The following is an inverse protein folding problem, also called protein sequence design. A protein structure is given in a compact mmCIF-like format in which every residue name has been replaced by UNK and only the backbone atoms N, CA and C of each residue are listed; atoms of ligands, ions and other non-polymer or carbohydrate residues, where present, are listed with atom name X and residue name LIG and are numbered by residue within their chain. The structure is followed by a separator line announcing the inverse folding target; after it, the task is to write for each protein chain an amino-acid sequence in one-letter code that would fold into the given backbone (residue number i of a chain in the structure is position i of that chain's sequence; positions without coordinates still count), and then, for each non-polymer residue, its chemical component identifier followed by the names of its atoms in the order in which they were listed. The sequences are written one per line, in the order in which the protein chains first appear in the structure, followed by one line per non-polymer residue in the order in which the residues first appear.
data_IF_011905326679
#
_entry.id   IF_011905326679
#
_cell.length_a   1.000
_cell.length_b   1.000
_cell.length_c   1.000
_cell.angle_alpha   90.00
_cell.angle_beta   90.00
_cell.angle_gamma   90.00
#
_symmetry.space_group_name_H-M   'P 1'
#
loop_
_entity.id
_entity.type
_entity.pdbx_description
1 polymer ?
#
# COMPACT_ATOMS: atom_id res chain seq x y z
N UNK A 1 2.14 4.43 -41.04
CA UNK A 1 1.84 4.69 -39.99
C UNK A 1 0.47 5.87 -39.36
N UNK A 2 -0.59 5.64 -39.04
CA UNK A 2 -2.04 6.31 -38.79
C UNK A 2 -1.56 7.02 -37.45
N UNK A 3 -2.09 8.30 -38.07
CA UNK A 3 -1.61 9.40 -36.86
C UNK A 3 -2.32 9.34 -35.34
N UNK A 4 -3.13 8.21 -35.16
CA UNK A 4 -4.02 7.79 -33.90
C UNK A 4 -3.15 6.45 -33.76
N UNK A 5 -2.58 5.86 -34.25
CA UNK A 5 -1.30 4.43 -33.53
C UNK A 5 -0.45 4.92 -32.50
N UNK A 6 -0.18 6.02 -33.16
CA UNK A 6 1.20 6.84 -32.44
C UNK A 6 0.92 7.59 -30.66
N UNK A 7 -0.20 7.82 -30.75
CA UNK A 7 -1.05 8.04 -30.13
C UNK A 7 -1.01 7.07 -28.58
N UNK A 8 -1.87 5.83 -29.31
CA UNK A 8 -1.85 4.78 -28.79
C UNK A 8 -0.34 4.59 -27.77
N UNK A 9 0.49 3.98 -28.79
CA UNK A 9 2.05 3.81 -28.28
C UNK A 9 2.35 4.51 -27.36
N UNK A 10 2.30 5.63 -27.05
CA UNK A 10 3.05 6.65 -25.96
C UNK A 10 2.12 6.21 -24.59
N UNK A 11 0.84 6.49 -24.64
CA UNK A 11 -0.37 6.46 -23.41
C UNK A 11 -0.11 5.02 -22.54
N UNK A 12 -0.14 3.73 -23.20
CA UNK A 12 0.03 2.62 -22.44
C UNK A 12 1.17 2.19 -22.08
N UNK A 13 1.66 2.19 -20.93
CA UNK A 13 2.64 1.42 -20.62
C UNK A 13 1.81 0.08 -19.60
N UNK A 14 1.91 -1.16 -19.80
CA UNK A 14 1.51 -2.33 -18.98
C UNK A 14 2.84 -2.90 -18.38
N UNK A 15 2.39 -2.67 -16.63
CA UNK A 15 3.04 -3.16 -15.82
C UNK A 15 3.16 -4.49 -15.20
N UNK A 16 2.19 -5.12 -15.85
CA UNK A 16 1.25 -6.64 -15.23
C UNK A 16 2.50 -7.22 -14.77
N UNK A 17 3.60 -7.84 -16.06
CA UNK A 17 4.42 -8.50 -15.85
C UNK A 17 5.70 -8.39 -15.10
N UNK A 18 5.44 -7.16 -14.06
CA UNK A 18 6.20 -6.36 -12.73
C UNK A 18 5.61 -7.27 -11.69
N UNK A 19 4.50 -6.46 -12.26
CA UNK A 19 3.17 -7.09 -10.46
C UNK A 19 2.94 -8.44 -10.43
N UNK A 20 2.90 -9.45 -11.30
CA UNK A 20 3.00 -10.92 -11.33
C UNK A 20 4.10 -11.37 -10.77
N UNK A 21 5.37 -10.38 -10.38
CA UNK A 21 6.69 -10.92 -9.20
C UNK A 21 6.39 -10.90 -7.91
N UNK A 22 5.62 -10.54 -7.84
CA UNK A 22 5.56 -9.74 -6.28
C UNK A 22 5.41 -11.04 -5.56
N UNK A 23 6.38 -11.42 -4.90
CA UNK A 23 6.38 -12.28 -3.92
C UNK A 23 5.11 -13.09 -2.57
N UNK A 24 4.52 -11.70 -2.21
CA UNK A 24 2.95 -11.59 -1.89
C UNK A 24 2.11 -12.16 -2.31
N UNK A 25 1.89 -12.99 -3.88
CA UNK A 25 1.22 -13.52 -4.52
C UNK A 25 1.42 -15.18 -4.30
N UNK A 26 2.79 -15.89 -4.05
CA UNK A 26 2.66 -16.95 -3.90
C UNK A 26 1.71 -17.61 -3.44
N UNK A 27 1.70 -19.52 -3.14
CA UNK A 27 0.41 -19.65 -2.65
C UNK A 27 -0.95 -19.25 -3.23
N UNK A 28 -1.04 -18.80 -4.48
CA UNK A 28 -2.36 -18.61 -5.36
C UNK A 28 -3.04 -17.17 -4.67
N UNK A 29 -2.81 -16.17 -3.44
CA UNK A 29 -2.83 -15.28 -3.14
C UNK A 29 -3.53 -13.85 -4.35
N UNK A 30 -4.41 -13.69 -4.22
CA UNK A 30 -5.17 -12.21 -4.93
C UNK A 30 -4.87 -11.41 -4.39
N UNK A 31 -4.43 -9.90 -4.97
CA UNK A 31 -4.57 -8.44 -4.07
C UNK A 31 -5.88 -7.95 -4.67
N UNK A 32 -6.52 -7.56 -3.50
CA UNK A 32 -7.71 -7.16 -3.42
C UNK A 32 -7.74 -5.19 -2.78
N UNK A 33 -7.09 -5.16 -2.66
CA UNK A 33 -6.81 -3.93 -2.12
C UNK A 33 -5.61 -3.48 -1.85
N UNK A 34 -4.87 -2.46 -2.60
CA UNK A 34 -3.70 -2.10 -2.20
C UNK A 34 -3.78 0.11 -2.37
N UNK A 35 -3.90 0.67 -1.21
CA UNK A 35 -3.22 1.93 -0.90
C UNK A 35 -2.27 2.42 0.05
N UNK A 36 -2.06 4.02 -0.43
CA UNK A 36 -1.34 4.10 1.26
C UNK A 36 -2.57 4.38 1.93
N UNK A 37 -1.92 4.71 3.51
CA UNK A 37 -2.96 5.20 4.21
C UNK A 37 -1.88 5.64 4.91
N UNK A 38 -3.02 7.15 6.13
CA UNK A 38 -2.46 7.56 6.86
C UNK A 38 -2.33 6.82 8.81
N UNK A 39 -0.66 6.22 9.31
CA UNK A 39 -1.50 5.94 10.26
C UNK A 39 -0.63 6.55 11.21
N UNK A 40 -0.91 6.33 12.63
CA UNK A 40 -0.55 7.16 13.78
C UNK A 40 0.97 5.67 14.33
N UNK A 41 2.10 5.78 14.28
CA UNK A 41 3.07 4.56 14.25
C UNK A 41 3.52 4.62 16.30
N UNK A 42 2.97 3.66 17.01
CA UNK A 42 3.43 4.29 18.57
C UNK A 42 4.56 2.64 18.62
N UNK A 43 5.52 3.06 19.53
CA UNK A 43 6.14 2.17 20.39
C UNK A 43 5.85 2.18 22.09
N UNK A 44 5.65 1.03 22.03
CA UNK A 44 5.45 0.71 23.03
C UNK A 44 6.24 -0.24 23.84
N UNK A 45 7.12 0.81 25.17
CA UNK A 45 8.07 -0.04 25.76
C UNK A 45 8.43 -1.25 26.98
N UNK A 46 6.68 -1.21 27.12
CA UNK A 46 6.85 -2.54 27.80
C UNK A 46 4.88 -2.29 28.22
N UNK A 47 4.59 -3.27 27.97
CA UNK A 47 2.60 -3.75 28.42
C UNK A 47 2.11 -3.01 29.47
N UNK A 48 2.70 -2.54 29.97
CA UNK A 48 2.55 -1.28 31.56
C UNK A 48 2.73 0.09 31.37
N UNK A 49 3.13 0.70 30.31
CA UNK A 49 3.69 2.13 30.01
C UNK A 49 2.49 2.10 28.89
N UNK A 50 1.67 3.32 29.09
CA UNK A 50 1.04 3.99 27.51
C UNK A 50 1.73 4.40 26.88
N UNK A 51 2.06 3.65 25.40
CA UNK A 51 2.54 4.27 23.97
C UNK A 51 2.46 5.67 23.94
N UNK A 52 3.99 6.16 23.68
CA UNK A 52 4.17 7.22 23.64
C UNK A 52 3.40 8.21 22.30
N UNK A 53 3.13 9.36 22.13
CA UNK A 53 2.70 10.22 20.96
C UNK A 53 3.40 9.97 19.87
N UNK A 54 2.61 9.01 18.79
CA UNK A 54 3.18 8.64 17.69
C UNK A 54 3.65 9.34 16.57
N UNK A 55 3.96 9.19 15.72
CA UNK A 55 4.33 9.57 14.43
C UNK A 55 3.22 9.47 13.15
N UNK A 56 2.88 10.57 12.62
CA UNK A 56 1.95 10.10 10.98
C UNK A 56 2.74 9.60 10.46
N UNK A 57 2.68 8.68 9.76
CA UNK A 57 3.27 7.96 8.84
C UNK A 57 2.06 7.20 7.94
N UNK A 58 2.45 7.51 6.22
CA UNK A 58 2.05 6.75 4.98
C UNK A 58 2.09 5.18 4.89
N UNK A 59 1.54 4.29 5.26
CA UNK A 59 2.07 2.85 5.28
C UNK A 59 0.89 2.51 3.81
N UNK A 60 1.85 1.69 3.15
CA UNK A 60 1.43 0.69 2.15
C UNK A 60 0.36 -0.05 2.67
N UNK A 61 -0.77 -0.15 2.63
CA UNK A 61 -1.39 -1.46 3.04
C UNK A 61 -1.93 -2.18 1.51
N UNK A 62 -1.66 -3.63 1.68
CA UNK A 62 -2.04 -4.91 0.72
C UNK A 62 -3.08 -5.55 0.99
N UNK A 63 -4.37 -5.64 0.94
CA UNK A 63 -5.17 -6.61 1.49
C UNK A 63 -4.69 -7.82 0.13
N UNK A 64 -4.71 -9.30 1.08
CA UNK A 64 -4.66 -10.30 -0.09
C UNK A 64 -5.93 -11.44 0.15
N UNK A 65 -6.31 -12.17 -0.62
CA UNK A 65 -6.86 -12.94 -0.40
C UNK A 65 -6.63 -14.17 -1.12
N UNK A 66 -7.16 -15.71 -0.74
CA UNK A 66 -6.56 -16.91 -0.96
C UNK A 66 -8.14 -17.74 -1.33
N UNK A 67 -8.27 -17.95 -2.47
CA UNK A 67 -9.94 -17.96 -3.01
C UNK A 67 -9.56 -19.73 -2.67
N UNK A 68 -10.92 -20.50 -2.04
CA UNK A 68 -10.89 -21.39 -2.03
C UNK A 68 -11.86 -21.94 -3.63
N UNK A 69 -10.82 -23.06 -4.60
CA UNK A 69 -11.69 -23.47 -5.61
C UNK A 69 -12.72 -24.40 -5.03
N UNK A 70 -13.63 -24.10 -6.03
CA UNK A 70 -14.62 -24.83 -6.33
C UNK A 70 -14.26 -25.94 -7.07
N UNK A 71 -14.47 -27.19 -6.45
CA UNK A 71 -14.11 -28.68 -6.80
C UNK A 71 -15.61 -28.56 -7.93
N UNK A 72 -15.47 -27.91 -9.58
CA UNK A 72 -16.56 -28.19 -10.44
C UNK A 72 -15.44 -29.28 -11.34
N UNK A 73 -16.36 -30.62 -11.40
CA UNK A 73 -15.61 -31.52 -12.63
C UNK A 73 -14.94 -30.97 -13.35
N UNK A 74 -13.57 -30.96 -13.51
CA UNK A 74 -12.45 -31.24 -14.75
C UNK A 74 -12.18 -30.23 -15.41
N UNK A 75 -12.85 -29.10 -15.53
CA UNK A 75 -12.60 -28.31 -16.53
C UNK A 75 -12.40 -27.03 -15.85
N UNK A 76 -11.19 -26.64 -16.08
CA UNK A 76 -10.20 -25.63 -15.87
C UNK A 76 -10.48 -24.56 -17.05
N UNK A 77 -11.44 -23.55 -16.34
CA UNK A 77 -12.04 -22.32 -16.60
C UNK A 77 -11.08 -21.34 -15.69
N UNK A 78 -11.15 -20.44 -16.00
CA UNK A 78 -10.06 -19.19 -15.51
C UNK A 78 -11.59 -18.25 -14.63
N UNK A 79 -11.69 -19.07 -13.64
CA UNK A 79 -12.59 -18.56 -12.74
C UNK A 79 -12.80 -16.53 -13.05
N UNK A 80 -13.85 -16.59 -13.23
CA UNK A 80 -14.81 -15.38 -13.63
C UNK A 80 -14.46 -14.29 -11.72
N UNK A 81 -13.79 -13.53 -11.59
CA UNK A 81 -13.52 -12.76 -10.78
C UNK A 81 -14.28 -12.03 -10.52
N UNK A 82 -14.80 -12.23 -8.76
CA UNK A 82 -16.25 -11.38 -8.08
C UNK A 82 -15.87 -10.30 -8.38
N UNK A 83 -16.99 -9.66 -9.61
CA UNK A 83 -17.32 -8.04 -9.64
C UNK A 83 -17.82 -7.62 -8.22
N UNK A 84 -17.14 -6.44 -8.13
CA UNK A 84 -17.72 -5.49 -7.13
C UNK A 84 -18.97 -5.84 -6.04
N UNK A 85 -19.17 -6.39 -5.13
CA UNK A 85 -20.32 -6.95 -4.33
C UNK A 85 -20.55 -8.14 -4.77
N UNK A 86 -19.93 -9.26 -5.26
CA UNK A 86 -20.28 -10.67 -5.12
C UNK A 86 -19.38 -11.46 -3.59
N UNK A 87 -19.90 -12.08 -3.11
CA UNK A 87 -19.02 -12.32 -2.05
C UNK A 87 -17.78 -13.48 -1.99
N UNK A 88 -16.98 -12.83 -1.84
CA UNK A 88 -15.93 -13.36 -1.99
C UNK A 88 -15.83 -14.55 -1.20
N UNK A 89 -15.32 -15.87 -1.67
CA UNK A 89 -15.33 -17.30 -0.76
C UNK A 89 -13.92 -17.78 -0.41
N UNK A 90 -13.77 -16.54 0.19
CA UNK A 90 -12.19 -16.57 1.04
C UNK A 90 -11.91 -17.66 1.57
N UNK A 91 -10.97 -18.10 1.44
CA UNK A 91 -10.18 -19.33 2.15
C UNK A 91 -9.46 -18.60 3.82
N UNK A 92 -8.50 -17.49 3.20
CA UNK A 92 -7.72 -16.83 4.16
C UNK A 92 -7.37 -15.23 3.46
N UNK A 93 -7.63 -14.21 4.63
CA UNK A 93 -7.48 -13.06 4.21
C UNK A 93 -5.81 -12.71 4.73
N UNK A 94 -5.08 -12.32 4.28
CA UNK A 94 -3.73 -11.63 4.30
C UNK A 94 -3.47 -10.12 4.29
N UNK A 95 -3.18 -9.44 5.31
CA UNK A 95 -3.02 -8.29 5.13
C UNK A 95 -1.30 -7.65 5.32
N UNK A 96 -0.60 -6.87 4.69
CA UNK A 96 0.38 -6.45 4.23
C UNK A 96 1.25 -5.30 4.50
N UNK A 97 1.59 -4.95 5.72
CA UNK A 97 1.72 -3.27 5.86
C UNK A 97 3.68 -3.39 5.65
N UNK A 98 3.68 -2.10 4.37
CA UNK A 98 5.22 -1.45 4.58
C UNK A 98 5.14 -0.52 3.99
N UNK A 99 6.85 -0.14 4.49
CA UNK A 99 6.86 2.07 4.61
C UNK A 99 7.97 2.29 3.44
N UNK A 100 7.60 3.40 2.83
CA UNK A 100 8.67 3.57 1.89
C UNK A 100 9.98 4.22 2.56
N UNK A 101 9.41 5.16 3.59
CA UNK A 101 10.81 5.56 4.35
C UNK A 101 11.21 4.57 5.73
N UNK A 102 10.71 3.58 5.60
CA UNK A 102 11.59 2.52 6.40
C UNK A 102 11.38 0.65 5.49
N UNK A 103 12.26 0.37 5.03
CA UNK A 103 12.37 -0.56 3.90
C UNK A 103 12.35 -1.71 4.50
N UNK A 104 12.81 -1.95 5.61
CA UNK A 104 12.47 -3.14 6.85
C UNK A 104 11.17 -3.15 7.32
N UNK A 105 10.39 -2.33 7.16
CA UNK A 105 8.91 -1.95 8.21
C UNK A 105 7.97 -2.84 7.02
N UNK A 106 8.27 -4.00 7.43
CA UNK A 106 7.24 -5.13 6.64
C UNK A 106 6.57 -6.27 8.01
N UNK A 107 5.20 -5.78 7.68
CA UNK A 107 4.43 -6.96 9.27
C UNK A 107 3.38 -7.54 8.54
N UNK A 108 3.00 -8.14 8.50
CA UNK A 108 1.71 -9.43 8.15
C UNK A 108 0.70 -9.94 9.43
N UNK A 109 -0.30 -10.32 9.32
CA UNK A 109 -1.52 -10.67 9.52
C UNK A 109 -1.77 -11.86 8.33
N UNK A 110 -1.98 -13.02 8.89
CA UNK A 110 -3.18 -13.85 8.01
C UNK A 110 -4.16 -14.16 9.11
N UNK A 111 -5.92 -14.31 8.63
CA UNK A 111 -6.70 -14.21 9.12
C UNK A 111 -7.14 -15.68 8.14
N UNK A 112 -7.79 -16.67 9.17
CA UNK A 112 -8.97 -17.78 8.54
C UNK A 112 -9.71 -17.77 9.08
N UNK A 113 -11.09 -18.67 9.06
CA UNK A 113 -12.17 -18.82 9.41
C UNK A 113 -11.97 -19.17 11.16
N UNK A 114 -10.76 -19.84 11.62
CA UNK A 114 -10.76 -20.69 12.16
C UNK A 114 -10.20 -19.23 13.50
N UNK A 115 -9.10 -18.44 13.13
CA UNK A 115 -8.97 -17.59 13.45
C UNK A 115 -9.77 -16.54 13.79
N UNK A 116 -10.35 -16.25 12.73
CA UNK A 116 -11.27 -15.38 12.75
C UNK A 116 -12.26 -15.28 13.84
N UNK A 117 -12.93 -16.51 14.10
CA UNK A 117 -13.90 -17.02 14.77
C UNK A 117 -13.27 -16.92 16.67
N UNK A 118 -12.10 -16.70 16.70
CA UNK A 118 -11.69 -16.48 17.65
C UNK A 118 -11.48 -14.89 17.74
N UNK A 119 -11.18 -13.96 16.80
CA UNK A 119 -11.53 -12.45 17.27
C UNK A 119 -12.74 -12.21 17.00
N UNK A 120 -13.60 -12.78 16.51
CA UNK A 120 -15.35 -12.29 16.90
C UNK A 120 -15.64 -12.48 18.23
N UNK A 121 -14.95 -13.54 18.32
CA UNK A 121 -15.87 -13.96 20.15
C UNK A 121 -14.57 -12.80 20.95
N UNK A 122 -13.35 -12.44 20.71
CA UNK A 122 -12.67 -11.67 21.86
C UNK A 122 -12.68 -10.21 21.57
N UNK A 123 -13.87 -9.95 20.57
CA UNK A 123 -13.41 -8.80 20.39
C UNK A 123 -15.32 -8.10 20.01
N UNK A 124 -15.91 -8.98 20.24
CA UNK A 124 -17.48 -8.98 20.31
C UNK A 124 -18.54 -8.61 18.48
N UNK A 125 -17.33 -9.34 17.51
CA UNK A 125 -17.81 -9.37 16.15
C UNK A 125 -18.81 -9.39 15.96
N UNK A 126 -19.80 -9.07 15.06
CA UNK A 126 -21.49 -9.15 14.43
C UNK A 126 -21.17 -9.81 13.09
N UNK A 127 -20.12 -9.84 12.48
CA UNK A 127 -19.50 -9.71 11.26
C UNK A 127 -19.41 -11.43 10.72
N UNK A 128 -19.93 -11.50 9.58
CA UNK A 128 -19.03 -13.11 9.24
C UNK A 128 -17.96 -13.55 8.78
N UNK A 129 -16.91 -14.09 8.20
CA UNK A 129 -15.65 -13.87 7.84
C UNK A 129 -15.73 -13.90 6.55
N UNK A 130 -16.75 -14.30 5.61
CA UNK A 130 -17.16 -13.80 4.35
C UNK A 130 -17.19 -12.22 3.91
N UNK A 131 -17.59 -11.43 5.03
CA UNK A 131 -17.53 -10.07 5.33
C UNK A 131 -16.02 -9.42 5.66
N UNK A 132 -15.34 -10.02 6.37
CA UNK A 132 -14.39 -9.35 7.17
C UNK A 132 -13.40 -8.89 6.02
N UNK A 133 -13.12 -9.14 4.91
CA UNK A 133 -12.49 -8.40 4.00
C UNK A 133 -13.24 -6.87 3.69
N UNK A 134 -14.69 -6.90 3.16
CA UNK A 134 -14.99 -5.62 3.20
C UNK A 134 -14.91 -4.85 3.73
N UNK A 135 -15.25 -5.19 5.56
CA UNK A 135 -14.75 -4.52 6.45
C UNK A 135 -13.63 -3.84 6.61
N UNK A 136 -12.46 -4.90 6.46
CA UNK A 136 -11.28 -3.82 6.65
C UNK A 136 -11.14 -3.08 5.35
N UNK A 137 -11.26 -3.37 4.26
CA UNK A 137 -11.37 -2.33 3.01
C UNK A 137 -12.60 -0.75 3.67
N UNK A 138 -13.41 -1.24 4.06
CA UNK A 138 -13.98 -0.14 4.24
C UNK A 138 -13.42 0.91 5.62
N UNK A 139 -12.88 0.19 6.28
CA UNK A 139 -12.16 0.79 7.59
C UNK A 139 -10.96 1.79 6.92
N UNK A 140 -10.02 1.06 6.27
CA UNK A 140 -8.88 1.89 5.65
C UNK A 140 -9.57 3.12 4.95
N UNK A 141 -10.27 2.89 3.97
CA UNK A 141 -10.80 3.77 2.75
C UNK A 141 -11.41 5.11 3.96
N UNK A 142 -12.08 4.68 5.03
CA UNK A 142 -12.40 5.76 5.87
C UNK A 142 -10.93 6.35 6.57
N UNK A 143 -10.08 5.85 7.14
CA UNK A 143 -8.83 6.58 7.58
C UNK A 143 -8.32 6.98 6.44
N UNK A 144 -8.05 6.92 5.17
CA UNK A 144 -7.79 7.91 4.45
C UNK A 144 -8.82 9.24 4.09
N UNK A 145 -10.06 9.03 4.30
CA UNK A 145 -11.13 10.13 3.60
C UNK A 145 -11.22 11.01 4.79
N UNK A 146 -11.26 10.75 5.77
CA UNK A 146 -11.95 11.17 7.20
C UNK A 146 -10.52 10.91 8.32
N UNK A 147 -9.70 11.32 8.15
CA UNK A 147 -8.45 10.90 8.83
C UNK A 147 -8.44 11.70 10.13
N UNK A 148 -9.66 12.30 10.36
CA UNK A 148 -9.88 13.30 11.57
C UNK A 148 -10.67 12.84 12.58
N UNK A 149 -11.77 11.75 11.84
CA UNK A 149 -12.49 10.92 13.05
C UNK A 149 -12.17 9.77 12.67
N UNK A 150 -11.29 9.07 11.59
CA UNK A 150 -11.12 7.64 11.57
C UNK A 150 -9.89 7.51 11.33
N UNK A 151 -9.04 6.78 12.80
CA UNK A 151 -7.87 6.23 12.79
C UNK A 151 -7.05 5.31 12.63
N UNK A 152 -6.20 5.00 12.44
CA UNK A 152 -5.23 3.74 12.34
C UNK A 152 -4.18 3.67 12.83
N UNK A 153 -4.53 3.48 14.24
CA UNK A 153 -3.36 3.59 15.28
C UNK A 153 -2.26 2.47 15.52
N UNK A 154 -0.94 2.16 14.85
CA UNK A 154 0.01 1.11 14.86
C UNK A 154 1.00 1.14 15.45
N UNK A 155 1.03 0.00 16.77
CA UNK A 155 1.70 0.00 17.79
C UNK A 155 2.78 -0.88 17.74
N UNK A 156 3.93 -0.81 17.71
CA UNK A 156 5.02 -1.97 17.52
C UNK A 156 5.70 -2.00 18.66
N UNK A 157 5.02 -3.57 19.16
CA UNK A 157 5.34 -4.22 20.25
C UNK A 157 6.62 -4.78 20.92
N UNK A 158 7.28 -5.35 21.73
CA UNK A 158 8.50 -6.15 21.72
C UNK A 158 8.19 -7.60 20.74
N UNK A 159 9.22 -8.17 20.56
CA UNK A 159 9.18 -9.37 20.00
C UNK A 159 9.15 -9.56 18.19
N UNK A 160 8.64 -8.21 17.78
CA UNK A 160 8.77 -8.09 16.39
C UNK A 160 6.86 -8.58 16.65
N UNK A 161 6.07 -8.55 17.57
CA UNK A 161 4.25 -8.09 17.48
C UNK A 161 3.90 -6.89 17.34
N UNK A 162 2.84 -6.68 16.58
CA UNK A 162 2.87 -5.03 16.24
C UNK A 162 0.96 -5.17 17.11
N UNK A 163 0.28 -3.75 16.47
CA UNK A 163 -0.77 -4.19 16.62
C UNK A 163 -1.89 -3.33 15.98
N UNK A 164 -2.78 -3.16 14.81
CA UNK A 164 -3.41 -1.87 14.84
C UNK A 164 -4.81 -2.05 15.33
N UNK A 165 -5.13 -1.36 15.88
CA UNK A 165 -6.38 -0.07 16.80
C UNK A 165 -6.99 0.20 15.10
N UNK A 166 -8.14 0.22 14.57
CA UNK A 166 -9.07 1.34 13.95
C UNK A 166 -9.52 1.70 15.32
N UNK A 167 -9.74 3.25 14.95
CA UNK A 167 -10.56 4.18 16.30
C UNK A 167 -11.07 4.83 15.36
N UNK A 168 -12.46 4.91 16.37
CA UNK A 168 -13.47 6.40 15.61
C UNK A 168 -13.51 7.11 16.61
N UNK A 169 -13.17 8.30 16.80
CA UNK A 169 -13.42 10.14 17.52
C UNK A 169 -14.91 10.32 17.23
N UNK A 170 -15.59 10.36 18.12
CA UNK A 170 -17.00 10.65 18.41
C UNK A 170 -16.90 11.94 18.83
N UNK A 171 -15.83 12.83 18.66
CA UNK A 171 -15.34 14.15 19.44
C UNK A 171 -14.94 14.02 21.19
N UNK A 172 -16.13 13.44 21.64
CA UNK A 172 -16.36 13.06 23.26
C UNK A 172 -15.45 11.97 23.80
N UNK A 173 -15.77 10.91 22.89
CA UNK A 173 -14.68 10.03 23.10
C UNK A 173 -14.22 8.67 22.09
N UNK A 174 -13.03 8.26 22.29
CA UNK A 174 -12.55 7.45 21.13
C UNK A 174 -13.21 6.14 21.18
N UNK A 175 -13.46 5.15 20.21
CA UNK A 175 -14.22 3.88 20.33
C UNK A 175 -13.45 3.06 19.26
N UNK A 176 -12.48 2.10 20.00
CA UNK A 176 -12.29 1.05 18.92
C UNK A 176 -13.25 0.50 18.16
N UNK A 177 -13.01 0.30 16.68
CA UNK A 177 -13.68 -0.40 16.42
C UNK A 177 -13.24 -2.20 15.42
N UNK A 178 -12.26 -2.40 16.06
CA UNK A 178 -11.34 -3.75 15.34
C UNK A 178 -9.74 -3.34 15.53
N UNK A 179 -9.31 -4.65 16.19
CA UNK A 179 -8.14 -4.87 16.23
C UNK A 179 -7.61 -5.48 15.96
N UNK A 180 -6.38 -5.50 14.91
CA UNK A 180 -5.76 -6.72 13.94
C UNK A 180 -4.25 -6.33 14.27
N UNK A 181 -4.31 -8.27 15.48
CA UNK A 181 -2.38 -8.37 15.35
C UNK A 181 -1.54 -9.08 14.41
N UNK A 182 -0.82 -7.89 14.84
CA UNK A 182 0.02 -8.42 13.06
C UNK A 182 1.47 -9.06 14.03
N UNK A 183 2.59 -9.33 13.04
CA UNK A 183 4.18 -10.22 13.05
C UNK A 183 4.93 -9.57 12.36
N UNK A 184 5.85 -9.49 12.20
CA UNK A 184 7.42 -8.45 11.77
C UNK A 184 7.83 -10.04 10.97
N UNK A 185 7.72 -9.88 9.39
CA UNK A 185 8.09 -11.14 8.82
C UNK A 185 9.81 -11.39 8.44
N UNK A 186 9.72 -12.26 8.66
CA UNK A 186 11.38 -12.59 8.17
C UNK A 186 12.06 -12.36 7.67
N UNK A 187 13.64 -12.21 7.78
CA UNK A 187 14.32 -11.36 7.29
C UNK A 187 14.47 -11.49 6.20
N UNK A 188 14.37 -13.46 5.20
CA UNK A 188 14.28 -13.57 4.23
C UNK A 188 12.92 -13.18 3.74
N UNK A 189 11.90 -12.65 4.11
CA UNK A 189 10.77 -12.18 3.28
C UNK A 189 10.62 -11.15 3.15
N UNK A 190 11.22 -10.30 4.31
CA UNK A 190 11.95 -8.89 4.18
C UNK A 190 12.81 -8.22 2.70
N UNK A 191 13.65 -8.89 2.74
CA UNK A 191 14.84 -8.78 1.63
C UNK A 191 14.02 -9.29 0.25
N UNK A 192 13.54 -10.61 0.02
CA UNK A 192 12.57 -10.77 -1.36
C UNK A 192 11.57 -9.93 -1.31
N UNK A 193 11.04 -9.16 -0.72
CA UNK A 193 10.00 -7.57 -0.69
C UNK A 193 11.04 -6.58 -1.23
N UNK A 194 12.01 -6.28 -0.54
CA UNK A 194 12.98 -5.26 -0.95
C UNK A 194 13.48 -5.41 -2.03
N UNK A 195 14.15 -6.48 -2.46
CA UNK A 195 14.67 -6.95 -3.77
C UNK A 195 13.46 -6.69 -4.95
N UNK A 196 12.29 -7.06 -4.51
CA UNK A 196 11.52 -6.75 -5.51
C UNK A 196 10.53 -5.24 -5.72
N UNK A 197 10.44 -4.64 -4.38
CA UNK A 197 10.21 -3.09 -5.14
C UNK A 197 11.07 -2.38 -5.19
N UNK A 198 12.42 -2.98 -5.21
CA UNK A 198 14.16 -2.34 -5.93
C UNK A 198 13.62 -2.74 -7.40
N UNK A 199 13.44 -3.87 -7.83
CA UNK A 199 13.47 -4.15 -9.77
C UNK A 199 12.17 -3.62 -9.78
N UNK A 200 11.16 -3.64 -9.24
CA UNK A 200 9.48 -2.81 -9.95
C UNK A 200 10.10 -1.09 -10.23
N UNK A 201 10.68 -0.92 -8.81
CA UNK A 201 10.92 0.84 -8.91
C UNK A 201 11.95 0.58 -10.07
N UNK A 202 13.05 0.55 -10.24
CA UNK A 202 14.32 0.19 -11.29
C UNK A 202 13.82 0.23 -12.44
N UNK A 203 13.20 -0.64 -13.25
CA UNK A 203 12.37 -1.11 -14.09
C UNK A 203 11.38 -0.08 -14.82
N UNK A 204 10.45 0.09 -13.80
CA UNK A 204 9.94 1.59 -13.95
C UNK A 204 10.52 2.98 -14.37
N UNK A 205 11.64 3.35 -13.54
CA UNK A 205 12.40 4.14 -14.13
C UNK A 205 13.34 4.09 -15.14
N UNK A 206 13.78 2.99 -15.46
CA UNK A 206 14.69 2.62 -16.79
C UNK A 206 13.57 2.87 -18.26
N UNK A 207 12.52 2.13 -18.02
CA UNK A 207 11.03 2.00 -19.31
C UNK A 207 10.96 3.68 -19.06
N UNK A 208 10.61 4.48 -17.92
CA UNK A 208 10.11 5.93 -18.43
C UNK A 208 11.36 6.78 -18.57
N UNK A 209 12.74 6.70 -18.16
CA UNK A 209 13.80 7.30 -18.46
C UNK A 209 14.19 7.23 -20.06
N UNK A 210 14.54 5.79 -20.60
CA UNK A 210 14.15 5.45 -22.22
C UNK A 210 13.33 6.57 -22.91
N UNK A 211 11.58 6.22 -22.30
CA UNK A 211 10.68 7.03 -23.08
C UNK A 211 10.96 8.30 -22.95
N UNK A 212 11.61 9.19 -21.69
CA UNK A 212 11.44 10.38 -21.63
C UNK A 212 12.90 10.73 -23.30
N UNK A 213 13.68 10.06 -23.13
CA UNK A 213 14.51 10.26 -24.01
C UNK A 213 14.36 10.08 -25.37
N UNK A 214 13.36 9.14 -25.90
CA UNK A 214 12.39 9.12 -26.86
C UNK A 214 12.06 9.85 -27.77
N UNK A 215 11.18 10.76 -26.74
CA UNK A 215 10.24 12.15 -26.87
C UNK A 215 10.91 13.04 -27.07
N UNK A 216 12.03 13.00 -26.23
CA UNK A 216 13.25 14.30 -26.72
C UNK A 216 13.81 14.41 -27.64
N UNK A 217 14.07 13.22 -28.11
CA UNK A 217 15.11 12.91 -29.73
C UNK A 217 13.49 13.39 -30.96
N UNK A 218 12.34 12.88 -30.74
CA UNK A 218 11.50 12.86 -31.42
C UNK A 218 11.54 14.72 -31.43
N UNK A 219 11.03 15.32 -30.55
CA UNK A 219 10.74 17.01 -29.86
C UNK A 219 11.72 17.80 -30.77
N UNK A 220 13.36 17.55 -30.55
CA UNK A 220 14.42 17.74 -31.20
C UNK A 220 14.56 18.06 -32.61
N UNK A 221 13.96 16.62 -33.18
CA UNK A 221 13.84 17.14 -34.61
C UNK A 221 12.90 17.65 -34.85
N UNK A 222 11.53 17.51 -34.67
CA UNK A 222 10.29 18.30 -34.99
C UNK A 222 9.82 19.64 -34.55
N UNK A 223 11.07 20.15 -33.47
CA UNK A 223 10.69 21.36 -32.94
C UNK A 223 11.82 21.45 -31.69
N UNK A 224 13.17 21.80 -32.51
CA UNK A 224 14.10 21.99 -31.04
C UNK A 224 13.56 23.19 -30.20
N UNK A 225 13.38 24.91 -30.47
CA UNK A 225 13.05 25.53 -29.96
C UNK A 225 12.06 25.19 -28.87
N UNK A 226 10.99 24.53 -28.96
CA UNK A 226 10.42 24.09 -27.78
C UNK A 226 10.95 23.15 -26.63
N UNK A 227 12.16 22.06 -27.56
CA UNK A 227 12.52 21.53 -26.91
C UNK A 227 13.66 22.16 -25.56
N UNK A 228 14.29 23.21 -26.14
CA UNK A 228 14.85 24.21 -25.13
C UNK A 228 13.86 25.21 -24.26
N UNK A 229 12.87 25.55 -24.55
CA UNK A 229 11.58 26.33 -23.90
C UNK A 229 12.00 25.09 -22.89
N UNK A 230 11.06 24.11 -22.67
CA UNK A 230 10.53 22.72 -21.75
C UNK A 230 11.80 22.57 -20.72
N UNK A 231 12.82 22.28 -21.15
CA UNK A 231 14.01 21.99 -20.39
C UNK A 231 14.83 23.19 -19.80
N UNK A 232 14.55 24.97 -20.11
CA UNK A 232 14.33 25.68 -19.44
C UNK A 232 13.25 25.97 -18.12
N UNK A 233 12.12 25.36 -18.31
CA UNK A 233 11.11 25.26 -17.53
C UNK A 233 11.53 24.51 -16.58
N UNK A 234 12.06 23.15 -17.10
CA UNK A 234 11.66 22.12 -15.90
C UNK A 234 13.20 22.52 -15.10
N UNK A 235 14.42 23.12 -15.39
CA UNK A 235 15.14 23.27 -14.70
C UNK A 235 15.07 24.63 -13.29
N UNK A 236 14.32 25.29 -14.13
CA UNK A 236 13.75 26.64 -13.49
C UNK A 236 12.49 26.06 -12.42
N UNK A 237 11.41 24.75 -12.44
CA UNK A 237 11.27 24.05 -11.19
C UNK A 237 11.76 23.36 -10.47
N UNK A 238 12.78 22.59 -10.95
CA UNK A 238 13.57 21.81 -10.34
C UNK A 238 14.17 22.53 -9.19
N UNK A 239 14.95 24.18 -9.48
CA UNK A 239 15.53 24.68 -8.62
C UNK A 239 14.71 25.25 -7.57
N UNK A 240 13.69 25.90 -8.12
CA UNK A 240 12.51 26.06 -7.22
C UNK A 240 11.84 24.88 -6.17
N UNK A 241 12.00 23.66 -6.44
CA UNK A 241 11.44 22.41 -5.67
C UNK A 241 12.68 21.85 -4.66
N UNK A 242 13.83 22.50 -5.36
CA UNK A 242 14.89 22.32 -4.14
C UNK A 242 15.14 23.22 -2.94
N UNK A 243 15.08 24.81 -3.68
CA UNK A 243 14.69 25.98 -3.01
C UNK A 243 13.80 25.55 -1.75
N UNK A 244 12.56 25.06 -2.20
CA UNK A 244 11.91 24.98 -1.23
C UNK A 244 12.05 24.06 0.06
N UNK A 245 12.71 22.57 -0.56
CA UNK A 245 13.06 21.79 0.56
C UNK A 245 14.28 22.31 1.63
N UNK A 246 15.13 23.17 0.81
CA UNK A 246 16.21 23.83 1.50
C UNK A 246 15.77 24.39 2.64
N UNK A 247 14.73 25.39 2.40
CA UNK A 247 14.11 26.14 3.83
C UNK A 247 13.03 25.76 4.62
N UNK A 248 12.35 24.66 3.89
CA UNK A 248 11.94 23.36 4.92
C UNK A 248 12.89 23.01 6.06
N UNK A 249 13.85 22.69 5.33
CA UNK A 249 14.88 22.76 6.65
C UNK A 249 15.79 23.30 7.80
N UNK A 250 15.93 24.49 7.07
CA UNK A 250 16.35 25.74 7.83
C UNK A 250 14.83 26.21 8.75
N UNK A 251 13.58 25.76 8.05
CA UNK A 251 12.60 26.40 9.58
C UNK A 251 12.47 25.39 10.23
N UNK A 252 12.92 24.26 10.67
CA UNK A 252 12.83 23.37 11.62
C UNK A 252 13.81 22.92 12.42
N UNK A 253 14.66 24.11 12.70
CA UNK A 253 15.83 24.12 13.34
C UNK A 253 16.33 25.40 14.16
N UNK A 254 14.90 26.14 14.43
CA UNK A 254 14.66 27.08 15.58
C UNK A 254 13.57 26.77 16.35
N UNK A 255 13.89 25.77 17.40
CA UNK A 255 12.96 26.14 18.97
C UNK A 255 13.57 25.02 19.82
N UNK A 256 14.84 25.29 20.26
CA UNK A 256 15.22 24.78 21.61
C UNK A 256 15.83 26.04 22.46
#
# INVERSE_FOLDING_TARGET
MNKNEVNDFLCQFDFSPLEELDPSLVQGYCIRYRKEVPFEIRVAESDNIPPEIGSLENITVKLLVLVRQKSRNGIHGYEHFPLQGEEVNARRVKMELTSESDIFFHFTQTVDQRTFENMQNKQKLMIDFSEYLQVLIKMFNSCIREPQSYLAVFTLKLNGKAQLDFIKNMEYKFIELLTCEFIQSSEDAIRENIMYRYTVVKSKNAIMSKRLRDVSLLIKSKNPSLLLQLQKTASRQMELAIGKKSNKIMFNSKWV
#
